data_IF_899793847511
#
_entry.id   IF_899793847511
#
_cell.length_a   1.000
_cell.length_b   1.000
_cell.length_c   1.000
_cell.angle_alpha   90.00
_cell.angle_beta   90.00
_cell.angle_gamma   90.00
#
_symmetry.space_group_name_H-M   'P 1'
#
loop_
_entity.id
_entity.type
_entity.pdbx_description
1 polymer ?
#
# COMPACT_ATOMS: atom_id res chain seq x y z
N UNK A 1 21.56 -0.21 3.88
CA UNK A 1 21.02 -1.12 4.25
C UNK A 1 19.76 -1.57 2.80
N UNK A 2 19.70 -2.51 2.38
CA UNK A 2 18.75 -2.93 1.01
C UNK A 2 17.49 -2.91 1.09
N UNK A 3 16.73 -2.21 0.17
CA UNK A 3 15.40 -2.32 0.24
C UNK A 3 15.09 -3.52 -0.65
N UNK A 4 14.02 -4.56 0.13
CA UNK A 4 14.11 -5.29 -0.84
C UNK A 4 12.30 -4.67 -1.54
N UNK A 5 12.17 -4.11 -2.57
CA UNK A 5 10.88 -4.30 -3.14
C UNK A 5 10.84 -5.57 -4.49
N UNK A 6 8.81 -5.18 -4.00
CA UNK A 6 8.54 -6.26 -4.87
C UNK A 6 6.97 -5.65 -5.45
N UNK A 7 7.06 -5.53 -6.90
CA UNK A 7 6.27 -5.29 -7.93
C UNK A 7 4.66 -6.01 -7.89
N UNK A 8 3.95 -5.32 -8.03
CA UNK A 8 2.70 -6.57 -8.47
C UNK A 8 3.16 -6.60 -9.91
N UNK A 9 2.75 -7.52 -10.80
CA UNK A 9 2.82 -8.06 -11.83
C UNK A 9 1.79 -7.00 -13.05
N UNK A 10 0.45 -7.25 -11.78
CA UNK A 10 -1.05 -6.50 -12.89
C UNK A 10 -1.09 -5.19 -12.58
N UNK A 11 -2.16 -4.80 -13.10
CA UNK A 11 -2.78 -3.38 -12.87
C UNK A 11 -4.44 -3.87 -11.78
N UNK A 12 -5.28 -2.75 -11.12
CA UNK A 12 -6.19 -2.80 -11.14
C UNK A 12 -7.23 -1.70 -11.79
N UNK A 13 -8.31 -2.33 -12.68
CA UNK A 13 -9.23 -1.67 -12.93
C UNK A 13 -10.32 -1.69 -12.64
N UNK A 14 -10.86 -3.29 -12.05
CA UNK A 14 -12.01 -3.59 -11.53
C UNK A 14 -11.84 -4.05 -10.22
N UNK A 15 -12.92 -4.17 -9.50
CA UNK A 15 -13.24 -5.12 -8.01
C UNK A 15 -12.17 -6.86 -8.49
N UNK A 16 -12.20 -7.69 -9.43
CA UNK A 16 -11.60 -9.12 -9.56
C UNK A 16 -10.13 -8.55 -9.29
N UNK A 17 -9.40 -7.68 -9.82
CA UNK A 17 -8.16 -7.18 -9.76
C UNK A 17 -7.80 -7.12 -8.18
N UNK A 18 -8.61 -6.25 -7.70
CA UNK A 18 -8.09 -5.59 -6.41
C UNK A 18 -7.90 -7.54 -5.44
N UNK A 19 -8.72 -7.91 -5.61
CA UNK A 19 -8.44 -9.17 -5.30
C UNK A 19 -7.28 -10.16 -5.58
N UNK A 20 -6.79 -10.03 -6.49
CA UNK A 20 -5.68 -10.60 -7.17
C UNK A 20 -4.49 -9.92 -6.86
N UNK A 21 -4.65 -8.41 -6.59
CA UNK A 21 -3.90 -7.48 -5.60
C UNK A 21 -3.62 -8.38 -4.16
N UNK A 22 -4.71 -8.25 -3.50
CA UNK A 22 -4.78 -8.92 -2.13
C UNK A 22 -4.06 -10.03 -2.24
N UNK A 23 -3.97 -11.00 -2.56
CA UNK A 23 -3.74 -12.26 -3.22
C UNK A 23 -1.95 -12.39 -3.15
N UNK A 24 -1.63 -11.67 -4.42
CA UNK A 24 -0.21 -11.23 -4.57
C UNK A 24 0.27 -11.02 -3.31
N UNK A 25 -0.55 -9.34 -2.95
CA UNK A 25 0.51 -9.03 -1.83
C UNK A 25 0.67 -9.69 -0.18
N UNK A 26 -0.40 -11.34 0.05
CA UNK A 26 -0.46 -11.94 1.34
C UNK A 26 0.74 -13.06 0.76
N UNK A 27 0.80 -13.50 -0.08
CA UNK A 27 1.63 -14.66 -0.72
C UNK A 27 3.44 -13.86 -0.93
N UNK A 28 3.66 -12.48 -1.08
CA UNK A 28 4.70 -11.77 -0.78
C UNK A 28 4.80 -11.49 0.38
N UNK A 29 4.27 -11.23 1.32
CA UNK A 29 4.50 -10.83 3.08
C UNK A 29 4.72 -11.85 3.63
N UNK A 30 3.85 -13.22 3.33
CA UNK A 30 4.20 -14.41 4.42
C UNK A 30 5.41 -14.83 4.08
N UNK A 31 5.63 -14.29 2.73
CA UNK A 31 7.13 -15.70 1.89
C UNK A 31 7.99 -14.59 2.56
N UNK A 32 8.04 -13.88 3.46
CA UNK A 32 9.00 -12.56 3.84
C UNK A 32 9.17 -12.41 5.30
N UNK A 33 7.73 -12.68 6.02
CA UNK A 33 7.30 -12.04 7.51
C UNK A 33 8.07 -12.57 8.39
N UNK A 34 8.41 -11.99 9.54
CA UNK A 34 9.39 -11.96 10.52
C UNK A 34 8.54 -11.66 11.45
N UNK A 35 8.78 -11.68 12.96
CA UNK A 35 8.51 -11.75 14.38
C UNK A 35 8.00 -10.19 14.62
N UNK A 36 8.37 -9.67 13.35
CA UNK A 36 9.12 -7.70 13.76
C UNK A 36 8.59 -7.09 12.53
N UNK A 37 7.90 -7.77 11.58
CA UNK A 37 7.23 -6.93 10.29
C UNK A 37 5.66 -6.78 11.18
N UNK A 38 4.92 -5.93 9.94
CA UNK A 38 3.43 -5.72 10.25
C UNK A 38 2.86 -6.78 10.18
N UNK A 39 2.01 -6.80 11.04
CA UNK A 39 0.87 -7.68 10.25
C UNK A 39 0.33 -7.98 8.68
N UNK A 40 0.34 -9.02 8.25
CA UNK A 40 0.50 -9.33 6.61
C UNK A 40 -1.20 -8.76 6.67
N UNK A 41 -2.16 -8.95 7.35
CA UNK A 41 -3.48 -8.34 7.27
C UNK A 41 -3.55 -6.57 7.27
N UNK A 42 -2.56 -6.02 8.42
CA UNK A 42 -2.92 -4.69 8.57
C UNK A 42 -2.43 -4.01 6.95
N UNK A 43 -1.24 -4.42 6.20
CA UNK A 43 -0.50 -4.38 5.03
C UNK A 43 -0.95 -4.66 3.97
N UNK A 44 -2.12 -5.84 3.82
CA UNK A 44 -2.85 -5.85 2.98
C UNK A 44 -4.33 -4.91 3.04
N UNK A 45 -5.18 -4.61 4.06
CA UNK A 45 -5.73 -3.52 4.04
C UNK A 45 -5.83 -2.11 3.41
N UNK A 46 -4.25 -2.05 4.25
CA UNK A 46 -3.94 -0.08 3.81
C UNK A 46 -3.13 -0.41 2.22
N UNK A 47 -3.14 -1.43 1.80
CA UNK A 47 -2.65 -1.80 0.11
C UNK A 47 -4.16 -1.48 -0.73
N UNK A 48 -4.95 -2.23 -0.05
CA UNK A 48 -6.29 -2.13 -0.48
C UNK A 48 -7.03 -1.11 -0.84
N UNK A 49 -6.99 -0.17 0.41
CA UNK A 49 -7.80 1.10 0.68
C UNK A 49 -6.95 2.08 -0.37
N UNK A 50 -5.07 2.19 -0.37
CA UNK A 50 -4.91 2.83 -1.57
C UNK A 50 -5.35 2.78 -2.99
N UNK A 51 -5.51 0.89 -3.03
CA UNK A 51 -5.31 0.96 -5.02
C UNK A 51 -7.15 0.92 -4.81
N UNK A 52 -7.99 0.75 -4.25
CA UNK A 52 -9.74 1.55 -3.57
C UNK A 52 -9.87 2.66 -4.22
N UNK A 53 -8.88 3.71 -3.05
CA UNK A 53 -8.93 4.82 -3.68
C UNK A 53 -8.48 5.65 -5.22
N UNK A 54 -7.93 4.90 -5.70
CA UNK A 54 -7.23 4.92 -6.93
C UNK A 54 -8.68 4.71 -8.18
N UNK A 55 -9.32 2.98 -8.01
CA UNK A 55 -10.28 2.89 -8.34
C UNK A 55 -11.68 3.99 -8.65
N UNK A 56 -11.83 4.55 -7.15
CA UNK A 56 -13.20 4.96 -6.92
C UNK A 56 -13.34 6.85 -7.26
N UNK A 57 -12.17 6.92 -7.66
CA UNK A 57 -11.71 8.26 -8.18
C UNK A 57 -11.67 8.44 -9.42
N UNK A 58 -12.67 7.11 -10.31
CA UNK A 58 -12.45 6.70 -11.80
C UNK A 58 -11.22 6.67 -12.75
N UNK A 59 -10.29 6.21 -12.10
CA UNK A 59 -8.89 5.68 -12.30
C UNK A 59 -8.51 4.26 -12.24
N UNK A 60 -7.34 4.29 -12.19
CA UNK A 60 -6.95 2.71 -12.78
C UNK A 60 -5.47 2.71 -11.79
N UNK A 61 -5.42 1.60 -10.86
CA UNK A 61 -4.40 1.76 -10.14
C UNK A 61 -3.25 0.91 -11.62
N UNK A 62 -2.23 1.31 -12.15
CA UNK A 62 -1.36 1.03 -12.94
C UNK A 62 -0.03 0.41 -12.59
N UNK A 63 0.17 0.66 -11.33
CA UNK A 63 1.24 -0.20 -10.47
C UNK A 63 0.67 -0.41 -8.82
N UNK A 64 1.84 -1.40 -8.40
CA UNK A 64 1.50 -1.57 -6.48
C UNK A 64 2.30 -2.16 -6.65
N UNK A 65 3.38 -1.65 -5.31
CA UNK A 65 4.40 -2.02 -4.97
C UNK A 65 4.45 -2.63 -3.92
N UNK A 66 5.16 -3.50 -2.55
CA UNK A 66 5.67 -3.39 -1.38
C UNK A 66 7.48 -2.93 -1.38
N UNK A 67 7.76 -2.37 -1.05
CA UNK A 67 9.19 -1.93 -0.50
C UNK A 67 9.08 -2.64 1.28
N UNK A 68 10.32 -3.22 1.50
CA UNK A 68 10.88 -3.89 2.95
C UNK A 68 11.98 -2.82 3.00
N UNK A 69 11.64 -1.74 4.30
CA UNK A 69 12.57 -0.97 4.96
C UNK A 69 12.77 -1.27 6.32
N UNK A 70 14.30 -0.70 6.78
CA UNK A 70 14.28 -0.52 8.30
C UNK A 70 13.37 -0.42 9.06
N UNK A 71 11.99 0.43 8.47
CA UNK A 71 11.18 1.51 9.64
C UNK A 71 9.87 0.25 9.27
N UNK A 72 9.97 -0.78 8.77
CA UNK A 72 9.05 -1.13 8.32
C UNK A 72 8.72 -1.91 6.84
N UNK A 73 7.37 -1.64 6.26
CA UNK A 73 7.02 -2.00 5.02
C UNK A 73 5.91 -0.98 4.67
N UNK A 74 6.75 -0.78 3.10
CA UNK A 74 5.84 0.48 2.27
C UNK A 74 5.06 -0.17 1.20
N UNK A 75 3.10 -0.11 1.47
CA UNK A 75 2.68 -0.09 0.55
C UNK A 75 2.53 0.83 -0.60
N UNK A 76 2.85 1.13 -1.80
CA UNK A 76 2.61 2.35 -2.91
C UNK A 76 2.00 1.86 -4.27
N UNK A 77 1.22 2.35 -4.67
CA UNK A 77 0.05 2.37 -5.73
C UNK A 77 0.25 3.71 -6.66
N UNK A 78 0.64 3.47 -7.74
CA UNK A 78 0.21 4.51 -8.94
C UNK A 78 -1.02 4.69 -9.63
N UNK A 79 -1.73 5.57 -9.44
CA UNK A 79 -3.10 5.78 -9.58
C UNK A 79 -2.71 6.67 -11.21
N UNK A 80 -3.68 6.64 -12.10
CA UNK A 80 -3.95 7.35 -13.40
C UNK A 80 -3.95 9.15 -12.98
N UNK A 81 -3.69 9.62 -13.92
CA UNK A 81 -3.80 11.58 -13.40
C UNK A 81 -5.43 11.71 -13.39
N UNK A 82 -6.35 10.61 -13.69
CA UNK A 82 -7.87 10.97 -13.20
C UNK A 82 -8.55 10.69 -11.77
N UNK A 83 -7.57 10.19 -10.98
CA UNK A 83 -7.45 9.83 -9.96
C UNK A 83 -6.29 11.34 -8.75
N UNK A 84 -6.91 12.38 -10.12
CA UNK A 84 -5.78 13.74 -9.15
C UNK A 84 -6.72 14.59 -8.37
N UNK A 85 -8.15 14.36 -9.22
CA UNK A 85 -9.06 15.60 -8.94
C UNK A 85 -9.83 15.35 -7.73
N UNK A 86 -9.70 14.43 -6.76
CA UNK A 86 -10.56 14.16 -5.66
C UNK A 86 -8.83 14.16 -4.39
N UNK A 87 -9.81 15.35 -3.40
CA UNK A 87 -9.07 15.99 -2.33
C UNK A 87 -9.12 14.11 -1.75
N UNK A 88 -7.54 14.04 -1.31
CA UNK A 88 -7.08 12.00 -0.42
C UNK A 88 -7.71 12.50 0.92
N UNK A 89 -8.59 13.30 1.32
CA UNK A 89 -9.11 13.15 2.97
C UNK A 89 -9.94 12.67 3.09
N UNK A 90 -11.34 12.55 2.24
CA UNK A 90 -12.57 12.27 2.57
C UNK A 90 -12.34 10.52 2.93
N UNK A 91 -11.44 9.82 2.01
CA UNK A 91 -11.39 8.22 2.39
C UNK A 91 -10.63 7.46 3.09
N UNK A 92 -9.83 7.94 3.16
CA UNK A 92 -8.73 7.30 4.28
C UNK A 92 -8.83 6.38 5.34
N UNK A 93 -9.69 6.01 6.33
CA UNK A 93 -10.29 5.83 7.27
C UNK A 93 -9.19 4.91 7.77
N UNK A 94 -8.65 3.81 7.09
CA UNK A 94 -7.86 2.91 7.60
C UNK A 94 -6.00 2.95 8.25
N UNK A 95 -5.59 4.39 6.70
CA UNK A 95 -4.51 4.31 6.79
C UNK A 95 -3.83 5.22 7.91
N UNK A 96 -4.57 6.59 8.45
CA UNK A 96 -4.37 7.40 9.74
C UNK A 96 -4.28 6.13 10.63
N UNK A 97 -5.06 5.19 10.95
CA UNK A 97 -4.65 4.20 12.18
C UNK A 97 -3.88 3.10 12.35
N UNK A 98 -3.41 2.92 11.04
CA UNK A 98 -2.29 1.89 10.62
C UNK A 98 -1.19 2.18 9.95
N UNK A 99 -0.87 3.27 9.97
CA UNK A 99 0.39 3.85 8.50
C UNK A 99 0.78 5.02 10.09
N UNK A 100 2.13 4.58 9.82
CA UNK A 100 3.19 5.63 10.65
C UNK A 100 3.19 6.82 10.02
N UNK A 101 3.49 6.53 8.10
CA UNK A 101 3.65 7.71 7.69
C UNK A 101 2.84 7.39 6.24
N UNK A 102 2.18 8.12 5.57
CA UNK A 102 1.65 8.07 4.27
C UNK A 102 1.49 9.33 3.57
N UNK A 103 1.08 10.04 2.59
CA UNK A 103 1.03 10.63 1.59
C UNK A 103 1.03 10.41 -0.20
N UNK A 104 0.45 11.66 -1.19
CA UNK A 104 0.85 11.52 -1.99
C UNK A 104 1.19 12.54 -2.80
N UNK A 105 1.62 11.80 -4.14
CA UNK A 105 2.51 12.80 -4.88
C UNK A 105 2.45 12.94 -6.37
N UNK A 106 1.68 14.03 -6.84
CA UNK A 106 1.61 13.93 -8.50
C UNK A 106 2.75 13.51 -8.93
N UNK A 107 2.64 12.99 -9.91
CA UNK A 107 4.07 12.61 -11.19
C UNK A 107 3.58 12.58 -12.56
N UNK A 108 4.21 12.36 -13.37
CA UNK A 108 4.38 12.62 -14.61
C UNK A 108 3.18 11.31 -14.90
N UNK A 109 3.25 10.45 -14.69
CA UNK A 109 2.28 9.14 -14.79
C UNK A 109 0.94 8.74 -14.41
N UNK A 110 1.20 9.78 -13.65
CA UNK A 110 -0.46 10.28 -12.26
C UNK A 110 -0.13 10.63 -11.29
N UNK A 111 -0.51 9.87 -10.02
CA UNK A 111 -0.81 9.89 -8.62
C UNK A 111 -0.28 8.32 -7.86
N UNK A 112 1.14 8.98 -6.81
CA UNK A 112 1.61 8.01 -6.05
C UNK A 112 0.84 8.29 -4.78
N UNK A 113 0.50 7.15 -4.30
CA UNK A 113 -0.12 7.34 -3.27
C UNK A 113 0.24 6.15 -2.69
N UNK A 114 0.95 6.12 -1.03
CA UNK A 114 1.76 5.33 -0.46
C UNK A 114 1.19 5.44 1.33
N UNK A 115 1.86 4.26 1.94
CA UNK A 115 2.04 4.41 3.27
C UNK A 115 2.81 3.61 3.76
N UNK A 116 3.30 3.44 4.84
CA UNK A 116 4.11 2.84 6.01
C UNK A 116 3.65 2.93 7.17
N UNK A 117 3.61 1.05 7.07
CA UNK A 117 3.33 0.65 8.48
C UNK A 117 4.64 0.45 9.15
N UNK A 118 4.83 1.01 10.53
CA UNK A 118 5.83 0.67 10.85
C UNK A 118 5.92 -1.16 11.69
N UNK A 119 7.07 -1.70 11.88
CA UNK A 119 7.38 -2.71 12.48
C UNK A 119 7.02 -2.74 13.91
N UNK A 120 6.44 -4.04 13.95
CA UNK A 120 6.42 -4.42 15.65
C UNK A 120 6.94 -4.15 16.40
N UNK A 121 7.14 -2.78 17.30
CA UNK A 121 8.24 -2.63 18.42
C UNK A 121 7.41 -3.70 19.84
N UNK A 122 8.37 -4.63 19.68
CA UNK A 122 7.75 -5.49 21.18
C UNK A 122 8.31 -4.36 22.18
N UNK A 123 7.35 -4.05 22.67
CA UNK A 123 7.89 -2.68 24.07
C UNK A 123 8.34 -4.13 24.97
N UNK A 124 9.45 -3.67 25.23
CA UNK A 124 10.38 -4.29 26.67
C UNK A 124 9.52 -4.29 27.61
N UNK A 125 8.89 -5.67 28.29
CA UNK A 125 8.17 -5.54 29.51
C UNK A 125 9.34 -4.62 30.47
N UNK A 126 8.72 -3.23 31.36
CA UNK A 126 8.87 -2.62 32.27
C UNK A 126 9.56 -3.14 33.63
#
# INVERSE_FOLDING_TARGET
MRVAVCSYPGSCANPGDLAALRSWARTVLTARSSAKEPAVDEVVLVLDELATDALVSGGVCRAASLSFTADGVRAEVTANRRSVAVPATRRWSLIPVLASRWGRRPGAAGVRMWATIARTTVAAPA
#
